data_IF_856199251426
#
_entry.id   IF_856199251426
#
_cell.length_a   1.000
_cell.length_b   1.000
_cell.length_c   1.000
_cell.angle_alpha   90.00
_cell.angle_beta   90.00
_cell.angle_gamma   90.00
#
_symmetry.space_group_name_H-M   'P 1'
#
loop_
_entity.id
_entity.type
_entity.pdbx_description
1 polymer ?
#
# COMPACT_ATOMS: atom_id res chain seq x y z
N UNK A 1 0.09 22.28 -64.72
CA UNK A 1 -0.98 21.13 -64.37
C UNK A 1 0.23 20.11 -63.13
N UNK A 2 0.12 20.20 -62.55
CA UNK A 2 -0.59 18.76 -61.72
C UNK A 2 -0.09 19.18 -60.25
N UNK A 3 -1.58 19.27 -59.80
CA UNK A 3 -2.52 19.01 -58.48
C UNK A 3 -1.81 17.71 -58.14
N UNK A 4 -1.54 17.97 -56.20
CA UNK A 4 -1.67 16.60 -55.37
C UNK A 4 -0.76 16.47 -54.56
N UNK A 5 -0.13 16.29 -53.71
CA UNK A 5 -1.45 16.27 -52.41
C UNK A 5 -0.69 16.22 -50.97
N UNK A 6 -0.70 16.75 -50.15
CA UNK A 6 0.06 17.35 -48.79
C UNK A 6 -0.65 16.13 -47.92
N UNK A 7 -0.57 14.98 -47.45
CA UNK A 7 -0.98 14.05 -46.52
C UNK A 7 -0.68 14.24 -45.12
N UNK A 8 -1.28 15.20 -44.80
CA UNK A 8 -1.35 15.32 -43.45
C UNK A 8 -2.24 13.84 -43.01
N UNK A 9 -1.15 13.31 -42.48
CA UNK A 9 -1.90 12.24 -41.34
C UNK A 9 -2.19 12.73 -40.45
N UNK A 10 -3.44 12.78 -40.36
CA UNK A 10 -4.43 13.46 -38.77
C UNK A 10 -3.66 11.94 -37.66
N UNK A 11 -2.68 11.63 -36.98
CA UNK A 11 -2.55 10.60 -35.64
C UNK A 11 -3.69 11.10 -34.56
N UNK A 12 -4.49 10.61 -34.79
CA UNK A 12 -5.88 10.81 -33.85
C UNK A 12 -5.17 10.31 -32.44
N UNK A 13 -4.50 10.77 -31.75
CA UNK A 13 -4.32 10.34 -30.30
C UNK A 13 -5.17 10.59 -29.13
N UNK A 14 -6.32 9.43 -29.63
CA UNK A 14 -6.86 8.59 -28.25
C UNK A 14 -6.21 8.16 -26.93
N UNK A 15 -6.29 9.76 -26.92
CA UNK A 15 -5.80 9.26 -25.12
C UNK A 15 -7.04 9.00 -24.19
N UNK A 16 -7.24 7.57 -24.53
CA UNK A 16 -7.47 6.87 -23.30
C UNK A 16 -7.41 6.71 -22.31
N UNK A 17 -8.02 7.44 -21.26
CA UNK A 17 -7.92 8.22 -19.78
C UNK A 17 -8.58 6.48 -19.28
N UNK A 18 -8.05 5.47 -19.67
CA UNK A 18 -8.22 4.58 -18.96
C UNK A 18 -8.30 4.71 -17.24
N UNK A 19 -9.69 5.07 -16.67
CA UNK A 19 -9.34 5.49 -15.69
C UNK A 19 -9.54 4.53 -14.67
N UNK A 20 -8.12 3.81 -14.21
CA UNK A 20 -7.65 2.82 -13.15
C UNK A 20 -8.38 2.98 -12.04
N UNK A 21 -9.37 2.37 -12.38
CA UNK A 21 -10.61 1.98 -11.28
C UNK A 21 -9.36 1.27 -9.64
N UNK A 22 -9.38 2.82 -8.85
CA UNK A 22 -8.77 2.35 -8.06
C UNK A 22 -9.25 0.96 -7.28
N UNK A 23 -8.07 -0.02 -7.24
CA UNK A 23 -8.72 -1.38 -6.65
C UNK A 23 -9.30 -1.47 -5.17
N UNK A 24 -10.37 -1.50 -4.90
CA UNK A 24 -10.85 -0.99 -3.68
C UNK A 24 -10.52 -2.23 -2.68
N UNK A 25 -9.72 -1.90 -2.03
CA UNK A 25 -9.51 -3.28 -0.55
C UNK A 25 -10.39 -3.59 0.22
N UNK A 26 -10.81 -4.44 -0.09
CA UNK A 26 -11.84 -5.52 1.26
C UNK A 26 -11.12 -5.23 2.79
N UNK A 27 -11.16 -4.32 3.36
CA UNK A 27 -10.53 -4.30 4.40
C UNK A 27 -11.58 -4.76 6.25
N UNK A 28 -10.69 -5.61 6.84
CA UNK A 28 -11.77 -5.89 7.79
C UNK A 28 -10.94 -6.42 8.98
N UNK A 29 -11.67 -6.22 9.98
CA UNK A 29 -11.09 -5.68 11.68
C UNK A 29 -10.58 -4.35 11.69
N UNK A 30 -8.94 -4.51 12.70
CA UNK A 30 -8.43 -3.15 12.68
C UNK A 30 -7.83 -2.35 12.06
N UNK A 31 -7.71 -3.26 11.00
CA UNK A 31 -6.87 -2.96 9.91
C UNK A 31 -7.75 -2.02 9.17
N UNK A 32 -9.19 -1.86 8.97
CA UNK A 32 -9.70 -0.65 8.40
C UNK A 32 -10.01 0.29 8.91
N UNK A 33 -9.57 0.31 10.95
CA UNK A 33 -9.53 1.99 11.68
C UNK A 33 -8.49 2.75 11.13
N UNK A 34 -8.90 3.68 11.85
CA UNK A 34 -7.48 4.51 11.80
C UNK A 34 -6.31 4.35 12.70
N UNK A 35 -5.24 4.90 12.38
CA UNK A 35 -3.89 5.22 13.43
C UNK A 35 -4.30 5.59 14.60
N UNK A 36 -5.10 6.21 14.58
CA UNK A 36 -5.27 7.14 16.48
C UNK A 36 -6.24 6.04 16.95
N UNK A 37 -6.86 5.32 16.43
CA UNK A 37 -7.52 3.98 17.18
C UNK A 37 -6.63 3.09 17.56
N UNK A 38 -5.53 2.65 16.59
CA UNK A 38 -4.93 1.46 17.41
C UNK A 38 -4.05 2.47 18.33
N UNK A 39 -3.69 3.39 18.15
CA UNK A 39 -2.97 4.04 19.26
C UNK A 39 -3.66 4.49 20.61
N UNK A 40 -5.13 4.65 20.30
CA UNK A 40 -5.68 5.37 22.15
C UNK A 40 -5.73 4.45 23.37
N UNK A 41 -5.19 3.38 23.02
CA UNK A 41 -5.17 2.29 24.51
C UNK A 41 -4.63 1.27 24.52
N UNK A 42 -4.39 0.29 25.12
CA UNK A 42 -3.33 -0.47 25.18
C UNK A 42 -4.60 -1.97 24.84
N UNK A 43 -5.61 -2.04 25.00
CA UNK A 43 -6.08 -3.71 24.06
C UNK A 43 -6.02 -3.14 22.90
N UNK A 44 -6.67 -1.86 22.10
CA UNK A 44 -6.39 -1.74 20.67
C UNK A 44 -5.09 -1.96 20.43
N UNK A 45 -4.19 -1.18 21.02
CA UNK A 45 -2.45 -1.54 20.83
C UNK A 45 -2.20 -3.36 20.43
N UNK A 46 -2.58 -4.06 21.26
CA UNK A 46 -2.23 -4.87 21.34
C UNK A 46 -3.22 -5.96 19.96
N UNK A 47 -4.47 -5.91 19.97
CA UNK A 47 -5.27 -6.27 18.60
C UNK A 47 -4.53 -6.06 17.22
N UNK A 48 -4.45 -4.85 17.30
CA UNK A 48 -3.40 -4.26 16.11
C UNK A 48 -1.74 -4.49 15.88
N UNK A 49 -1.21 -5.05 17.21
CA UNK A 49 0.25 -5.98 17.08
C UNK A 49 -0.31 -7.00 16.16
N UNK A 50 -1.00 -7.90 16.97
CA UNK A 50 -1.76 -9.36 16.37
C UNK A 50 -2.05 -8.75 14.69
N UNK A 51 -2.94 -8.23 14.83
CA UNK A 51 -3.27 -7.87 12.93
C UNK A 51 -1.98 -7.56 12.04
N UNK A 52 -1.22 -6.58 12.81
CA UNK A 52 0.25 -6.40 11.72
C UNK A 52 1.18 -7.66 11.83
N UNK A 53 1.73 -8.42 12.80
CA UNK A 53 2.00 -9.60 12.14
C UNK A 53 1.52 -10.31 11.42
N UNK A 54 0.15 -10.79 11.42
CA UNK A 54 -0.55 -11.68 10.50
C UNK A 54 -0.58 -10.62 8.71
N UNK A 55 -0.76 -9.55 8.99
CA UNK A 55 -0.62 -8.97 7.70
C UNK A 55 0.60 -8.30 6.72
N UNK A 56 2.00 -8.20 7.68
CA UNK A 56 2.72 -8.33 7.09
C UNK A 56 3.10 -9.90 7.03
N UNK A 57 2.96 -11.08 7.90
CA UNK A 57 3.78 -12.19 7.73
C UNK A 57 2.60 -12.71 5.95
N UNK A 58 1.72 -12.43 5.80
CA UNK A 58 0.66 -12.75 4.32
C UNK A 58 1.38 -11.58 3.17
N UNK A 59 1.96 -10.64 3.49
CA UNK A 59 2.85 -9.60 2.29
C UNK A 59 3.58 -10.54 1.87
N UNK A 60 4.37 -10.79 2.90
CA UNK A 60 5.72 -11.46 2.89
C UNK A 60 5.63 -13.56 2.30
N UNK A 61 4.40 -13.75 2.46
CA UNK A 61 3.92 -15.26 1.76
C UNK A 61 4.01 -14.37 0.03
N UNK A 62 3.40 -13.75 0.14
CA UNK A 62 2.74 -13.23 -1.44
C UNK A 62 3.77 -12.99 -1.94
N UNK A 63 4.95 -12.04 -1.58
CA UNK A 63 5.92 -11.73 -1.85
C UNK A 63 7.12 -13.25 -2.65
N UNK A 64 7.48 -13.68 -1.39
CA UNK A 64 7.83 -14.72 -1.96
C UNK A 64 7.23 -15.78 -2.90
N UNK A 65 6.18 -15.96 -2.96
CA UNK A 65 5.60 -16.90 -3.83
C UNK A 65 5.21 -16.62 -5.02
N UNK A 66 5.72 -15.10 -5.10
CA UNK A 66 5.78 -13.80 -6.68
C UNK A 66 6.97 -13.65 -7.09
N UNK A 67 8.14 -13.89 -6.18
CA UNK A 67 9.67 -14.15 -6.04
C UNK A 67 10.18 -12.73 -6.15
N UNK A 68 9.52 -12.17 -5.46
CA UNK A 68 9.62 -10.65 -5.18
C UNK A 68 10.54 -10.85 -3.61
N UNK A 69 11.03 -9.76 -3.46
CA UNK A 69 12.06 -9.57 -2.42
C UNK A 69 11.12 -8.82 -1.13
N UNK A 70 11.36 -9.54 0.02
CA UNK A 70 10.68 -9.16 1.65
C UNK A 70 11.29 -8.88 2.47
N UNK A 71 10.93 -8.18 3.01
CA UNK A 71 11.59 -7.29 4.51
C UNK A 71 11.82 -8.58 5.48
N UNK A 72 13.01 -8.61 5.61
CA UNK A 72 13.30 -10.06 6.62
C UNK A 72 13.61 -9.20 8.08
N UNK A 73 12.79 -8.75 8.22
CA UNK A 73 12.85 -7.85 9.82
C UNK A 73 12.32 -8.77 10.71
N UNK A 74 12.23 -8.60 12.10
CA UNK A 74 11.93 -8.96 13.11
C UNK A 74 10.71 -8.12 13.94
N UNK A 75 9.56 -9.50 14.80
CA UNK A 75 8.33 -8.73 14.91
C UNK A 75 8.39 -7.26 15.78
N UNK A 76 9.21 -6.65 16.48
CA UNK A 76 9.39 -5.51 16.73
C UNK A 76 10.01 -4.40 16.23
N UNK A 77 10.87 -4.59 15.34
CA UNK A 77 11.13 -3.34 14.10
C UNK A 77 9.50 -3.17 13.16
N UNK A 78 8.75 -4.43 13.07
CA UNK A 78 7.52 -4.07 11.95
C UNK A 78 6.72 -3.72 12.93
N UNK A 79 6.42 -3.80 13.98
CA UNK A 79 5.77 -2.80 15.35
C UNK A 79 5.95 -1.58 14.78
N UNK A 80 7.57 -1.39 15.59
CA UNK A 80 8.11 -0.18 15.05
C UNK A 80 7.59 1.10 14.36
N UNK A 81 7.97 0.35 12.94
CA UNK A 81 7.74 0.84 11.59
C UNK A 81 6.65 1.36 11.19
N UNK A 82 5.53 0.45 11.95
CA UNK A 82 3.89 0.94 11.28
C UNK A 82 3.87 1.53 12.31
N UNK A 83 4.32 1.65 13.62
CA UNK A 83 4.35 3.23 14.87
C UNK A 83 4.42 4.34 14.66
N UNK A 84 5.49 4.24 13.56
CA UNK A 84 6.35 5.37 13.28
C UNK A 84 5.46 6.08 12.16
N UNK A 85 5.16 5.39 10.92
CA UNK A 85 4.19 6.11 9.90
C UNK A 85 2.70 6.45 10.78
N UNK A 86 1.94 5.51 11.36
CA UNK A 86 0.88 6.00 12.64
C UNK A 86 1.10 7.30 13.42
N UNK A 87 2.14 7.83 14.08
CA UNK A 87 2.35 9.09 14.07
C UNK A 87 2.35 9.95 13.50
N UNK A 88 3.22 9.78 12.50
CA UNK A 88 3.18 10.75 11.02
C UNK A 88 1.87 10.97 10.79
N UNK A 89 0.73 9.88 10.38
CA UNK A 89 -0.58 10.43 10.35
C UNK A 89 -1.49 9.82 10.64
N UNK A 90 -1.99 10.26 12.30
CA UNK A 90 -3.09 9.39 13.21
C UNK A 90 -4.29 9.28 12.45
N UNK A 91 -4.78 10.13 11.38
CA UNK A 91 -5.96 9.86 10.37
C UNK A 91 -6.20 8.62 9.15
N UNK A 92 -4.83 8.09 9.19
CA UNK A 92 -4.39 7.31 8.01
C UNK A 92 -5.04 6.07 8.78
N UNK A 93 -5.65 5.21 7.35
CA UNK A 93 -5.86 3.75 7.65
C UNK A 93 -4.71 2.88 8.15
N UNK A 94 -4.78 2.29 9.35
CA UNK A 94 -3.57 1.39 9.61
C UNK A 94 -3.10 0.42 8.40
N UNK A 95 -3.95 -0.18 8.05
CA UNK A 95 -3.77 -0.85 6.66
C UNK A 95 -2.39 -0.35 5.75
N UNK A 96 -3.33 1.08 5.89
CA UNK A 96 -2.10 1.75 4.76
C UNK A 96 -1.13 2.00 5.29
N UNK A 97 -0.94 2.28 6.42
CA UNK A 97 0.14 2.88 7.31
C UNK A 97 1.32 1.41 7.20
N UNK A 98 0.75 0.39 7.72
CA UNK A 98 1.44 -1.24 7.38
C UNK A 98 2.09 -1.56 5.83
N UNK A 99 1.32 -0.77 4.91
CA UNK A 99 1.94 -1.19 3.66
C UNK A 99 2.82 -0.27 3.25
N UNK A 100 2.63 0.89 3.74
CA UNK A 100 3.43 1.69 3.79
C UNK A 100 5.15 1.05 4.51
N UNK A 101 5.17 1.21 5.54
CA UNK A 101 5.87 0.55 6.84
C UNK A 101 6.64 -0.83 5.91
N UNK A 102 5.96 -1.61 5.47
CA UNK A 102 6.29 -3.00 4.96
C UNK A 102 7.34 -1.94 3.36
N UNK A 103 6.73 -1.25 2.53
CA UNK A 103 7.55 -1.10 1.63
C UNK A 103 9.04 -0.29 1.75
N UNK A 104 8.86 0.64 2.83
CA UNK A 104 9.97 0.98 3.45
C UNK A 104 10.61 0.12 3.90
N UNK A 105 10.62 -1.00 4.98
CA UNK A 105 11.57 -1.66 5.16
C UNK A 105 11.71 -2.73 3.79
N UNK A 106 11.72 -2.70 2.69
CA UNK A 106 11.98 -3.92 1.88
C UNK A 106 13.04 -2.97 1.12
N UNK A 107 12.98 -1.39 0.70
CA UNK A 107 13.96 -0.94 0.17
C UNK A 107 15.10 -0.51 1.07
N UNK A 108 15.27 -0.85 2.36
CA UNK A 108 16.59 -0.92 3.03
C UNK A 108 17.14 -2.03 3.55
#
# INVERSE_FOLDING_TARGET
MIRAIVLLIAFAVTTGTAGAEEASINLAGIGSRKCSYWLSGPDHRLEGTVWIYGFWSGLNYVAASSQQDQPKTNGTAMITAVEVACKGNPSQILASAAWAAYIDSNQK
#
